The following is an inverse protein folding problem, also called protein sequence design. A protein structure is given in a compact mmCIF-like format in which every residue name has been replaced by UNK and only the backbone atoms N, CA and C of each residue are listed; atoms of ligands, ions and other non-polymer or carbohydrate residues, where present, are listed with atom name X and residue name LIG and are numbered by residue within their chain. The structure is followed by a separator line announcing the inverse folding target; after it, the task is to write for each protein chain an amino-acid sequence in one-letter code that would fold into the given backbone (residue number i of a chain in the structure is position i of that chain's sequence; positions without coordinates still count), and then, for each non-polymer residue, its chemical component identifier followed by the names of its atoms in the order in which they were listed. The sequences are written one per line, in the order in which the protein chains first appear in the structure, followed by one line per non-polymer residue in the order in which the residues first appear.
data_IF_907401179137
#
_entry.id   IF_907401179137
#
_cell.length_a   1.000
_cell.length_b   1.000
_cell.length_c   1.000
_cell.angle_alpha   90.00
_cell.angle_beta   90.00
_cell.angle_gamma   90.00
#
_symmetry.space_group_name_H-M   'P 1'
#
loop_
_entity.id
_entity.type
_entity.pdbx_description
1 polymer ?
#
# COMPACT_ATOMS: atom_id res chain seq x y z
N UNK A 1 -2.68 16.46 -9.94
CA UNK A 1 -4.24 16.20 -10.68
C UNK A 1 -4.69 15.06 -10.07
N UNK A 2 -5.90 15.26 -9.48
CA UNK A 2 -6.94 13.92 -8.85
C UNK A 2 -7.54 13.56 -9.91
N UNK A 3 -7.73 12.61 -9.72
CA UNK A 3 -8.65 11.29 -11.00
C UNK A 3 -9.88 10.95 -10.20
N UNK A 4 -10.63 10.47 -11.12
CA UNK A 4 -11.43 9.82 -10.64
C UNK A 4 -12.00 7.85 -10.87
N UNK A 5 -12.91 7.14 -10.26
CA UNK A 5 -13.23 6.31 -10.77
C UNK A 5 -14.08 5.62 -10.54
N UNK A 6 -14.82 5.29 -11.21
CA UNK A 6 -16.00 4.55 -10.91
C UNK A 6 -15.46 3.08 -10.79
N UNK A 7 -15.88 2.16 -10.03
CA UNK A 7 -16.12 0.95 -9.42
C UNK A 7 -17.06 0.17 -9.06
N UNK A 8 -17.59 -1.02 -9.99
CA UNK A 8 -18.37 -1.36 -9.68
C UNK A 8 -18.62 -3.11 -9.06
N UNK A 9 -17.22 -3.30 -8.96
CA UNK A 9 -16.97 -4.99 -8.85
C UNK A 9 -17.34 -5.21 -7.32
N UNK A 10 -17.59 -6.03 -6.83
CA UNK A 10 -17.81 -6.69 -5.60
C UNK A 10 -16.47 -6.81 -4.47
N UNK A 11 -16.92 -6.55 -3.46
CA UNK A 11 -15.31 -6.00 -2.48
C UNK A 11 -15.03 -7.04 -1.93
N UNK A 12 -13.83 -7.59 -1.38
CA UNK A 12 -13.25 -8.59 -0.58
C UNK A 12 -12.66 -7.61 0.56
N UNK A 13 -12.77 -6.38 0.32
CA UNK A 13 -12.18 -6.13 1.91
C UNK A 13 -13.23 -4.89 2.15
N UNK A 14 -13.79 -4.49 4.02
CA UNK A 14 -14.30 -3.35 4.39
C UNK A 14 -13.59 -2.28 4.92
N UNK A 15 -12.23 -2.18 4.55
CA UNK A 15 -11.43 -1.07 5.74
C UNK A 15 -11.47 -0.14 4.62
N UNK A 16 -12.55 0.70 4.64
CA UNK A 16 -12.48 1.45 4.96
C UNK A 16 -12.88 3.04 5.80
N UNK A 17 -12.11 3.69 5.38
CA UNK A 17 -11.81 4.61 7.18
C UNK A 17 -12.39 5.93 6.84
N UNK A 18 -13.07 6.80 7.96
CA UNK A 18 -13.86 8.20 7.94
C UNK A 18 -12.93 8.83 8.55
N UNK A 19 -12.71 10.16 8.30
CA UNK A 19 -12.26 10.81 9.21
C UNK A 19 -12.42 12.09 8.72
N UNK A 20 -12.33 13.39 9.64
CA UNK A 20 -12.78 14.94 9.71
C UNK A 20 -11.81 15.56 9.95
N UNK A 21 -11.46 16.56 8.85
CA UNK A 21 -10.91 17.57 8.91
C UNK A 21 -11.05 19.13 8.77
N UNK A 22 -11.22 20.22 9.26
CA UNK A 22 -12.03 21.34 9.42
C UNK A 22 -13.83 20.91 9.20
N UNK A 23 -14.47 20.15 10.19
CA UNK A 23 -15.45 19.68 9.46
C UNK A 23 -16.16 19.08 8.53
N UNK A 24 -15.10 19.15 7.55
CA UNK A 24 -15.11 18.42 6.02
C UNK A 24 -14.83 17.26 6.67
N UNK A 25 -15.85 16.07 5.85
CA UNK A 25 -15.80 14.34 6.37
C UNK A 25 -14.84 13.73 5.12
N UNK A 26 -14.21 12.79 5.34
CA UNK A 26 -13.66 12.05 4.30
C UNK A 26 -13.57 10.53 4.07
N UNK A 27 -13.18 9.87 3.17
CA UNK A 27 -13.63 8.28 3.11
C UNK A 27 -12.29 7.89 2.73
N UNK A 28 -11.42 6.79 3.03
CA UNK A 28 -10.32 6.71 2.61
C UNK A 28 -10.22 5.06 2.55
N UNK A 29 -9.44 4.57 1.54
CA UNK A 29 -9.78 3.23 0.98
C UNK A 29 -8.38 2.62 1.48
N UNK A 30 -8.19 1.72 2.68
CA UNK A 30 -6.93 1.35 2.96
C UNK A 30 -6.30 0.17 2.05
N UNK A 31 -5.57 0.26 1.03
CA UNK A 31 -4.47 -0.69 0.63
C UNK A 31 -3.03 -0.20 1.02
N UNK A 32 -2.72 -1.74 1.44
CA UNK A 32 -1.37 -2.03 1.71
C UNK A 32 -0.56 -1.55 0.92
N UNK A 33 0.70 -0.91 1.31
CA UNK A 33 1.99 -0.46 0.37
C UNK A 33 1.28 0.53 -0.38
N UNK A 34 0.47 1.83 -0.15
CA UNK A 34 -0.21 2.85 -1.08
C UNK A 34 0.23 3.79 -0.34
N UNK A 35 1.27 3.95 1.04
CA UNK A 35 1.06 4.79 1.31
C UNK A 35 0.27 4.98 2.92
N UNK A 36 -0.38 3.73 3.44
CA UNK A 36 -1.11 3.48 4.22
C UNK A 36 -0.90 3.86 5.50
N UNK A 37 0.14 3.84 6.00
CA UNK A 37 0.94 4.34 6.88
C UNK A 37 0.84 5.84 7.38
N UNK A 38 1.06 6.56 6.30
CA UNK A 38 0.66 7.95 6.25
C UNK A 38 -0.90 8.56 6.77
N UNK A 39 -1.58 7.86 6.19
CA UNK A 39 -2.82 7.73 6.87
C UNK A 39 -3.28 7.50 7.99
N UNK A 40 -2.93 6.18 8.49
CA UNK A 40 -2.57 5.76 9.75
C UNK A 40 -2.47 6.65 10.94
N UNK A 41 -1.51 7.22 10.42
CA UNK A 41 -0.95 8.57 11.76
C UNK A 41 -2.19 9.89 11.29
N UNK A 42 -2.43 10.58 10.25
CA UNK A 42 -3.11 11.42 10.47
C UNK A 42 -4.55 10.86 10.74
N UNK A 43 -5.23 9.80 10.60
CA UNK A 43 -6.37 9.74 11.32
C UNK A 43 -6.71 9.33 12.62
N UNK A 44 -5.33 8.75 13.37
CA UNK A 44 -4.97 8.71 14.72
C UNK A 44 -4.80 10.11 15.28
N UNK A 45 -3.92 11.03 14.18
CA UNK A 45 -3.27 12.24 15.15
C UNK A 45 -4.87 13.18 15.35
N UNK A 46 -5.37 13.07 14.60
CA UNK A 46 -7.27 14.19 15.03
C UNK A 46 -8.26 13.21 15.20
N UNK A 47 -7.82 12.28 15.62
CA UNK A 47 -9.04 11.18 15.89
C UNK A 47 -9.42 11.80 17.96
N UNK A 48 -10.71 12.39 17.91
CA UNK A 48 -10.71 12.13 19.48
C UNK A 48 -10.30 11.43 20.25
N UNK A 49 -10.19 10.01 19.89
CA UNK A 49 -10.00 8.52 20.19
C UNK A 49 -8.41 8.34 20.96
N UNK A 50 -7.79 9.19 20.50
CA UNK A 50 -6.73 9.08 20.52
C UNK A 50 -5.85 8.54 21.81
N UNK A 51 -6.06 9.75 22.61
CA UNK A 51 -5.54 9.52 24.23
C UNK A 51 -6.39 8.39 24.86
N UNK A 52 -6.83 7.76 24.63
CA UNK A 52 -7.27 6.30 25.02
C UNK A 52 -6.46 5.49 24.74
N UNK A 53 -5.12 5.41 23.53
CA UNK A 53 -4.81 4.06 23.37
C UNK A 53 -3.21 4.19 23.82
N UNK A 54 -2.57 3.70 24.96
CA UNK A 54 -1.06 3.66 25.07
C UNK A 54 -0.46 3.18 23.84
N UNK A 55 0.48 4.21 23.84
CA UNK A 55 1.32 4.70 22.27
C UNK A 55 2.53 3.65 22.80
N UNK A 56 1.84 2.61 21.10
CA UNK A 56 3.07 1.87 20.53
C UNK A 56 3.26 1.60 19.17
N UNK A 57 1.76 1.80 18.15
CA UNK A 57 1.35 0.86 17.13
C UNK A 57 0.18 1.43 16.60
N UNK A 58 0.04 2.62 16.20
CA UNK A 58 -1.21 2.97 15.13
C UNK A 58 -1.47 1.83 14.36
N UNK A 59 -2.48 1.02 14.56
CA UNK A 59 -2.52 -0.14 14.12
C UNK A 59 -3.87 -0.39 13.57
N UNK A 60 -4.07 -1.05 12.68
CA UNK A 60 -5.50 -1.55 12.02
C UNK A 60 -6.28 -2.04 12.91
N UNK A 61 -6.15 -2.02 13.80
CA UNK A 61 -7.11 -2.64 14.65
C UNK A 61 -7.62 -1.27 15.61
N UNK A 62 -6.91 -0.19 15.90
CA UNK A 62 -7.52 0.75 16.21
C UNK A 62 -8.45 1.96 14.66
N UNK A 63 -8.31 1.95 13.80
CA UNK A 63 -8.82 2.42 12.75
C UNK A 63 -10.60 1.45 12.38
N UNK A 64 -10.14 0.14 12.56
CA UNK A 64 -11.02 -0.53 12.88
C UNK A 64 -12.25 -0.67 13.58
N UNK A 65 -12.01 -0.47 14.88
CA UNK A 65 -12.62 0.09 16.29
C UNK A 65 -13.51 1.65 16.03
N UNK A 66 -12.89 2.77 15.63
CA UNK A 66 -13.27 3.95 15.94
C UNK A 66 -13.47 4.31 14.57
N UNK A 67 -12.69 4.20 13.08
CA UNK A 67 -13.17 4.90 12.28
C UNK A 67 -13.74 3.99 10.56
N UNK A 68 -14.34 3.08 11.35
CA UNK A 68 -15.03 2.37 9.76
C UNK A 68 -15.85 3.03 9.48
N UNK A 69 -15.87 2.91 7.79
CA UNK A 69 -17.03 3.41 7.34
C UNK A 69 -18.19 2.27 7.43
N UNK A 70 -19.44 3.27 7.93
CA UNK A 70 -20.47 2.64 7.92
C UNK A 70 -21.24 2.66 6.38
N UNK A 71 -21.26 1.81 6.10
CA UNK A 71 -22.39 1.51 4.74
C UNK A 71 -23.68 2.00 4.72
N UNK A 72 -24.24 2.33 5.95
CA UNK A 72 -25.64 3.12 6.22
C UNK A 72 -25.31 4.70 5.51
N UNK A 73 -24.07 5.06 5.83
CA UNK A 73 -23.84 6.92 6.14
C UNK A 73 -24.03 7.13 4.42
N UNK A 74 -24.31 8.32 3.85
CA UNK A 74 -24.29 9.17 2.72
C UNK A 74 -23.40 8.88 2.26
N UNK A 75 -23.14 8.63 1.40
CA UNK A 75 -21.96 8.88 0.29
C UNK A 75 -21.67 10.14 -0.19
N UNK A 76 -22.90 10.84 -0.07
CA UNK A 76 -22.70 12.45 -0.90
C UNK A 76 -22.47 12.88 1.07
N UNK A 77 -22.39 12.91 1.82
CA UNK A 77 -21.67 13.96 2.96
C UNK A 77 -20.02 14.00 2.65
N UNK A 78 -19.37 12.90 2.08
CA UNK A 78 -18.00 13.20 2.03
C UNK A 78 -17.15 13.83 1.09
N UNK A 79 -16.62 14.80 1.73
CA UNK A 79 -15.91 16.03 0.80
C UNK A 79 -15.22 15.41 -0.04
N UNK A 80 -14.39 13.70 0.03
CA UNK A 80 -13.82 13.57 -0.86
C UNK A 80 -14.02 12.21 -0.36
N UNK A 81 -13.79 10.82 -1.27
CA UNK A 81 -13.95 9.51 -1.48
C UNK A 81 -12.63 9.41 -2.55
N UNK A 82 -11.20 8.93 -0.67
CA UNK A 82 -9.75 8.55 -1.33
C UNK A 82 -9.23 7.83 -1.90
N UNK A 83 -8.71 7.36 -3.37
CA UNK A 83 -8.29 6.48 -3.65
C UNK A 83 -6.83 6.23 -3.66
N UNK A 84 -5.84 6.24 -2.92
CA UNK A 84 -4.15 5.81 -3.63
C UNK A 84 -4.05 5.08 -4.25
N UNK A 85 -3.29 5.05 -5.22
CA UNK A 85 -3.23 3.77 -6.02
C UNK A 85 -1.15 3.78 -6.30
N UNK A 86 -0.88 2.49 -6.61
CA UNK A 86 0.24 2.33 -6.95
C UNK A 86 0.91 1.20 -8.01
N UNK A 87 1.76 1.46 -8.97
CA UNK A 87 2.26 0.29 -10.00
C UNK A 87 2.14 -0.74 -9.04
N UNK A 88 1.42 -2.10 -9.87
CA UNK A 88 1.50 -3.21 -9.19
C UNK A 88 3.07 -4.01 -9.11
N UNK A 89 3.60 -3.69 -9.52
CA UNK A 89 5.10 -4.16 -9.53
C UNK A 89 6.08 -3.47 -8.80
N UNK A 90 5.94 -2.09 -8.85
CA UNK A 90 5.73 -1.42 -7.42
C UNK A 90 5.94 -1.79 -5.93
N UNK A 91 4.85 -2.35 -5.98
CA UNK A 91 3.96 -2.28 -4.76
C UNK A 91 4.19 -3.90 -4.51
N UNK A 92 5.05 -5.02 -5.50
CA UNK A 92 5.28 -6.08 -5.11
C UNK A 92 6.83 -5.95 -4.44
N UNK A 93 7.74 -4.70 -5.14
CA UNK A 93 8.89 -4.36 -4.39
C UNK A 93 9.29 -4.14 -3.04
N UNK A 94 7.91 -3.15 -3.04
CA UNK A 94 7.62 -2.60 -1.67
C UNK A 94 7.19 -3.78 -0.44
N UNK A 95 6.24 -4.84 -0.69
CA UNK A 95 6.38 -5.76 0.00
C UNK A 95 7.33 -6.50 0.63
N UNK A 96 8.00 -6.85 -0.80
CA UNK A 96 9.20 -7.94 -0.51
C UNK A 96 10.23 -7.00 0.50
N UNK A 97 10.55 -5.72 0.07
CA UNK A 97 11.50 -5.02 0.65
C UNK A 97 11.56 -4.81 2.05
N UNK A 98 10.26 -4.69 2.35
CA UNK A 98 8.98 -4.25 3.81
C UNK A 98 9.38 -5.50 5.00
N UNK A 99 9.10 -6.73 3.83
CA UNK A 99 8.41 -7.88 4.64
C UNK A 99 9.46 -8.92 4.82
N UNK A 100 10.12 -9.43 3.68
CA UNK A 100 11.44 -10.19 4.04
C UNK A 100 12.95 -9.51 3.46
N UNK A 101 13.02 -8.61 3.58
CA UNK A 101 14.25 -7.50 3.47
C UNK A 101 14.62 -6.57 4.96
N UNK A 102 13.51 -6.12 5.33
CA UNK A 102 13.39 -5.47 6.41
C UNK A 102 12.40 -5.94 7.97
N UNK A 103 12.42 -7.23 7.30
CA UNK A 103 11.36 -8.16 8.14
C UNK A 103 10.51 -7.13 9.15
N UNK A 104 10.17 -6.09 9.08
CA UNK A 104 9.08 -5.48 9.73
C UNK A 104 7.72 -5.96 9.90
N UNK A 105 7.37 -6.31 11.09
CA UNK A 105 5.92 -7.24 11.23
C UNK A 105 5.85 -8.02 10.08
N UNK A 106 6.51 -8.88 10.11
CA UNK A 106 6.62 -10.32 9.01
C UNK A 106 6.21 -10.95 9.30
N UNK A 107 5.41 -11.55 9.89
CA UNK A 107 5.16 -12.49 10.97
C UNK A 107 4.23 -13.64 9.88
N UNK A 108 2.94 -12.61 9.77
CA UNK A 108 1.81 -13.06 8.89
C UNK A 108 2.02 -13.33 7.67
N UNK A 109 3.04 -13.13 7.23
CA UNK A 109 3.49 -13.30 5.45
C UNK A 109 4.52 -14.10 5.42
N UNK A 110 5.07 -14.14 6.26
CA UNK A 110 6.08 -15.58 6.54
C UNK A 110 5.74 -17.07 6.54
N UNK A 111 4.76 -16.99 8.01
CA UNK A 111 3.63 -17.88 8.03
C UNK A 111 2.86 -18.53 6.90
N UNK A 112 2.46 -17.79 6.09
CA UNK A 112 1.44 -17.76 4.56
C UNK A 112 2.72 -18.36 3.52
N UNK A 113 3.93 -17.70 3.42
CA UNK A 113 4.68 -18.34 2.22
C UNK A 113 5.29 -19.66 3.17
N UNK A 114 5.20 -19.64 3.80
CA UNK A 114 6.31 -21.03 4.63
C UNK A 114 5.17 -22.33 4.12
N UNK A 115 3.37 -21.91 4.88
CA UNK A 115 2.25 -22.62 4.82
C UNK A 115 2.07 -22.80 3.33
N UNK A 116 2.03 -22.36 2.31
CA UNK A 116 1.66 -22.34 1.04
C UNK A 116 3.09 -22.71 0.18
N UNK A 117 4.20 -22.75 -0.04
CA UNK A 117 5.39 -22.96 -0.37
C UNK A 117 5.85 -24.21 0.39
N UNK A 118 6.11 -24.43 1.18
CA UNK A 118 6.40 -25.53 1.61
C UNK A 118 8.00 -25.12 1.97
N UNK A 119 8.72 -23.75 2.51
CA UNK A 119 9.83 -23.44 2.24
C UNK A 119 9.76 -22.51 2.59
N UNK A 120 11.63 -22.27 3.46
CA UNK A 120 12.08 -21.23 4.31
C UNK A 120 11.65 -19.57 3.72
N UNK A 121 10.67 -18.58 4.10
CA UNK A 121 11.18 -17.52 3.51
C UNK A 121 12.28 -16.85 3.67
N UNK A 122 13.19 -17.17 4.63
CA UNK A 122 14.42 -16.49 4.82
C UNK A 122 15.17 -16.61 3.25
N UNK A 123 14.69 -17.82 2.67
CA UNK A 123 15.36 -18.47 1.78
C UNK A 123 15.47 -17.60 0.07
N UNK A 124 13.67 -16.93 0.22
CA UNK A 124 13.06 -16.34 -0.77
C UNK A 124 13.87 -15.43 -1.52
N UNK A 125 14.18 -15.17 -2.80
CA UNK A 125 14.91 -14.26 -3.27
C UNK A 125 13.52 -13.53 -4.10
N UNK A 126 13.88 -12.33 -4.51
CA UNK A 126 12.75 -10.94 -5.64
C UNK A 126 11.78 -12.37 -5.99
N UNK A 127 13.07 -12.88 -6.95
CA UNK A 127 12.52 -13.68 -8.65
C UNK A 127 11.12 -14.59 -7.70
N UNK A 128 11.57 -15.50 -6.46
CA UNK A 128 10.65 -16.29 -6.13
C UNK A 128 9.60 -16.45 -5.20
N UNK A 129 9.94 -14.82 -4.77
CA UNK A 129 8.35 -13.99 -4.51
C UNK A 129 7.40 -14.00 -5.15
N UNK A 130 7.74 -12.95 -6.20
CA UNK A 130 7.13 -12.77 -7.61
C UNK A 130 6.76 -14.46 -8.17
N UNK A 131 7.51 -14.87 -8.72
CA UNK A 131 7.14 -16.11 -9.75
C UNK A 131 6.37 -17.45 -9.04
N UNK A 132 6.57 -17.50 -7.70
CA UNK A 132 5.76 -18.23 -6.99
C UNK A 132 5.28 -18.06 -5.67
N UNK A 133 5.16 -17.20 -5.10
CA UNK A 133 4.39 -16.83 -4.03
C UNK A 133 3.25 -15.84 -4.35
N UNK A 134 3.43 -15.06 -5.41
CA UNK A 134 2.44 -13.88 -6.28
C UNK A 134 1.97 -14.61 -7.48
N UNK A 135 2.02 -16.20 -7.57
CA UNK A 135 1.89 -16.57 -8.74
C UNK A 135 -0.14 -16.10 -8.86
N UNK A 136 -0.63 -16.08 -7.66
CA UNK A 136 -2.47 -16.16 -7.67
C UNK A 136 -2.82 -15.15 -6.41
N UNK A 137 -3.65 -13.96 -6.85
CA UNK A 137 -4.14 -13.41 -6.55
C UNK A 137 -5.45 -13.50 -5.27
N UNK A 138 -5.69 -14.78 -5.04
CA UNK A 138 -6.12 -15.94 -4.44
C UNK A 138 -5.97 -15.96 -3.15
N UNK A 139 -4.45 -15.35 -3.31
CA UNK A 139 -3.10 -15.72 -2.10
C UNK A 139 -4.04 -14.79 -0.90
N UNK A 140 -4.81 -15.58 0.39
CA UNK A 140 -5.43 -14.85 1.28
C UNK A 140 -4.60 -13.55 2.34
N UNK A 141 -3.17 -14.03 1.57
CA UNK A 141 -2.22 -12.49 2.28
C UNK A 141 -2.68 -11.32 1.52
N UNK A 142 -2.63 -10.26 2.91
CA UNK A 142 -3.67 -9.41 2.41
C UNK A 142 -2.24 -8.26 2.19
N UNK A 143 -0.95 -9.35 2.45
CA UNK A 143 0.21 -7.96 1.59
C UNK A 143 0.23 -8.25 0.11
N UNK A 144 -0.13 -8.86 -0.30
CA UNK A 144 -0.15 -9.54 -1.79
C UNK A 144 -1.34 -9.28 -2.93
N UNK A 145 -2.58 -8.95 -1.81
CA UNK A 145 -3.73 -8.78 -2.60
C UNK A 145 -4.15 -7.87 -4.04
N UNK A 146 -4.77 -7.87 -4.69
CA UNK A 146 -4.76 -7.02 -5.62
C UNK A 146 -5.46 -5.84 -4.95
N UNK A 147 -5.03 -4.35 -5.39
CA UNK A 147 -5.36 -2.93 -5.20
C UNK A 147 -7.13 -3.19 -5.20
N UNK A 148 -7.80 -3.51 -6.33
CA UNK A 148 -9.17 -3.74 -6.96
C UNK A 148 -9.86 -4.47 -6.05
N UNK A 149 -9.36 -5.65 -5.29
CA UNK A 149 -10.49 -5.97 -3.97
C UNK A 149 -10.42 -5.51 -3.06
N UNK A 150 -9.70 -4.12 -2.46
CA UNK A 150 -9.79 -3.33 -1.73
C UNK A 150 -10.97 -2.10 -2.01
N UNK A 151 -11.70 -1.78 -3.10
CA UNK A 151 -12.42 -0.57 -3.37
C UNK A 151 -13.38 -1.36 -3.07
N UNK A 152 -14.70 -0.97 -2.57
CA UNK A 152 -16.31 -0.82 -2.63
C UNK A 152 -16.60 -0.15 -3.82
N UNK A 153 -17.83 -0.95 -4.39
CA UNK A 153 -18.34 -0.51 -5.31
C UNK A 153 -18.92 1.19 -5.44
N UNK A 154 -18.50 1.77 -5.81
CA UNK A 154 -18.50 3.31 -5.23
C UNK A 154 -17.95 4.35 -6.26
N UNK A 155 -18.10 5.56 -6.46
CA UNK A 155 -17.34 6.53 -7.04
C UNK A 155 -15.93 7.23 -5.89
N UNK A 156 -14.97 6.69 -6.56
CA UNK A 156 -14.01 7.87 -6.14
C UNK A 156 -13.75 9.00 -6.61
N UNK A 157 -13.37 10.28 -6.20
CA UNK A 157 -13.51 11.53 -6.54
C UNK A 157 -12.48 12.19 -6.33
N UNK A 158 -11.63 11.27 -5.64
CA UNK A 158 -10.24 11.95 -5.18
C UNK A 158 -9.05 10.81 -5.26
N UNK A 159 -8.65 10.47 -6.51
CA UNK A 159 -8.03 9.07 -6.82
C UNK A 159 -6.90 9.89 -7.84
N UNK A 160 -5.47 9.54 -6.86
CA UNK A 160 -4.36 9.46 -7.07
C UNK A 160 -3.21 9.05 -7.19
N UNK A 161 -2.03 9.00 -7.75
CA UNK A 161 -0.88 7.50 -7.85
C UNK A 161 -0.09 8.18 -6.15
N UNK A 162 0.52 7.43 -5.26
CA UNK A 162 1.54 6.82 -4.40
C UNK A 162 2.10 8.00 -4.48
N UNK A 163 2.88 8.31 -5.94
CA UNK A 163 4.39 9.75 -6.01
C UNK A 163 3.43 10.96 -5.64
N UNK A 164 2.08 10.94 -6.02
CA UNK A 164 1.55 12.59 -5.48
C UNK A 164 1.17 12.45 -4.92
N UNK A 165 0.85 11.71 -3.77
CA UNK A 165 0.50 11.68 -2.13
C UNK A 165 0.40 13.32 -1.70
N UNK A 166 1.66 13.62 -2.05
CA UNK A 166 1.64 14.77 -0.92
C UNK A 166 1.36 15.82 -1.44
N UNK A 167 0.94 16.38 -2.65
CA UNK A 167 0.89 17.37 -3.45
C UNK A 167 -0.86 16.98 -3.43
N UNK A 168 -0.94 16.02 -4.16
CA UNK A 168 -3.13 15.75 -4.06
C UNK A 168 -3.59 16.09 -2.22
N UNK A 169 -2.91 15.37 -1.07
CA UNK A 169 -3.34 15.96 -0.05
C UNK A 169 -3.18 17.40 0.77
N UNK A 170 -2.05 18.72 -0.10
CA UNK A 170 -2.06 19.48 0.38
C UNK A 170 -3.85 20.41 0.11
N UNK A 171 -3.61 19.73 -1.20
CA UNK A 171 -5.22 20.06 -1.98
C UNK A 171 -6.44 20.08 -1.59
N UNK A 172 -6.66 18.60 -1.44
CA UNK A 172 -7.49 17.70 -0.25
C UNK A 172 -7.92 18.20 1.08
N UNK A 173 -6.97 18.17 1.68
CA UNK A 173 -7.12 19.03 3.21
C UNK A 173 -5.94 20.05 3.60
N UNK A 174 -5.98 20.31 4.36
CA UNK A 174 -5.25 20.80 5.31
C UNK A 174 -3.66 21.39 4.90
N UNK A 175 -3.02 22.23 4.16
CA UNK A 175 -1.14 22.45 3.79
C UNK A 175 -0.42 21.71 5.02
N UNK A 176 -0.78 22.17 6.69
CA UNK A 176 -0.12 22.25 7.51
C UNK A 176 -0.32 20.62 7.94
N UNK A 177 -1.48 20.08 7.97
CA UNK A 177 -1.53 18.55 8.25
C UNK A 177 -1.07 17.78 7.11
N UNK A 178 -1.17 18.13 5.96
CA UNK A 178 -0.55 17.60 4.64
C UNK A 178 1.09 17.23 4.76
N UNK A 179 1.53 18.20 5.04
CA UNK A 179 2.84 18.69 5.82
C UNK A 179 3.23 17.78 7.08
N UNK A 180 2.59 17.54 8.17
CA UNK A 180 2.95 17.13 9.11
C UNK A 180 2.96 15.21 8.66
N UNK A 181 2.23 14.88 7.94
CA UNK A 181 1.86 13.62 7.73
C UNK A 181 2.21 12.97 6.28
N UNK A 182 2.46 13.62 5.48
CA UNK A 182 2.47 13.47 4.07
C UNK A 182 4.05 13.96 3.86
N UNK A 183 4.80 14.99 3.82
CA UNK A 183 5.83 15.42 3.61
C UNK A 183 7.12 14.44 3.06
N UNK A 184 6.86 13.27 4.72
CA UNK A 184 8.27 12.72 3.95
C UNK A 184 7.91 11.34 3.07
N UNK A 185 8.42 11.89 1.91
CA UNK A 185 8.79 10.62 1.12
C UNK A 185 9.53 9.32 1.52
N UNK A 186 9.06 8.11 1.68
CA UNK A 186 9.56 7.39 2.43
C UNK A 186 10.49 6.84 0.99
N UNK A 187 11.39 6.96 0.72
CA UNK A 187 12.25 6.44 -0.45
C UNK A 187 12.58 7.07 -1.94
N UNK A 188 12.74 8.11 -1.77
CA UNK A 188 13.72 8.45 -2.69
C UNK A 188 15.13 8.08 -2.76
N UNK A 189 15.13 6.68 -3.81
CA UNK A 189 16.78 6.05 -3.67
C UNK A 189 17.71 6.96 -5.02
N UNK A 190 18.53 7.74 -4.94
CA UNK A 190 19.34 7.85 -6.11
C UNK A 190 19.50 6.36 -6.91
N UNK A 191 19.48 6.41 -8.36
CA UNK A 191 19.66 5.00 -8.82
C UNK A 191 21.66 4.98 -9.49
N UNK A 192 21.74 4.28 -8.50
CA UNK A 192 23.13 3.57 -9.32
C UNK A 192 22.76 2.00 -10.33
N UNK A 193 23.72 2.28 -11.29
CA UNK A 193 23.38 1.01 -12.15
C UNK A 193 23.71 -0.50 -11.04
N UNK A 194 22.63 -1.43 -11.08
CA UNK A 194 22.62 -2.74 -10.75
C UNK A 194 24.16 -3.24 -10.60
N UNK A 195 24.75 -3.69 -9.79
CA UNK A 195 26.26 -4.38 -10.09
C UNK A 195 25.90 -5.51 -10.13
N UNK A 196 24.99 -6.27 -9.69
CA UNK A 196 24.54 -7.62 -9.35
C UNK A 196 23.21 -8.08 -9.47
N UNK A 197 22.60 -9.03 -9.92
CA UNK A 197 21.11 -9.26 -10.22
C UNK A 197 20.51 -10.14 -8.90
N UNK A 198 20.28 -8.75 -8.08
CA UNK A 198 19.77 -9.03 -6.58
C UNK A 198 18.54 -9.66 -6.76
N UNK A 199 17.62 -9.72 -7.71
CA UNK A 199 16.59 -10.68 -7.39
C UNK A 199 16.59 -11.96 -7.45
N UNK A 200 17.82 -12.34 -7.35
CA UNK A 200 18.11 -14.14 -7.41
C UNK A 200 19.03 -14.21 -5.97
N UNK A 201 19.46 -13.01 -4.71
CA UNK A 201 19.61 -13.01 -3.81
C UNK A 201 18.72 -13.56 -2.89
N UNK A 202 19.18 -14.21 -1.96
CA UNK A 202 18.15 -14.42 -0.99
C UNK A 202 17.51 -13.79 0.24
N UNK A 203 16.46 -13.15 0.74
CA UNK A 203 16.04 -12.38 1.96
C UNK A 203 17.12 -11.96 3.00
N UNK A 204 17.75 -13.48 3.32
CA UNK A 204 18.25 -13.22 4.83
C UNK A 204 19.67 -12.36 4.36
N UNK A 205 20.32 -12.80 3.06
CA UNK A 205 21.45 -12.03 3.23
C UNK A 205 21.36 -10.55 2.57
N UNK A 206 19.96 -9.88 2.04
CA UNK A 206 19.73 -8.86 1.78
C UNK A 206 19.67 -8.14 3.06
N UNK A 207 18.88 -8.87 3.97
CA UNK A 207 18.37 -8.75 5.83
C UNK A 207 19.94 -8.65 6.27
N UNK A 208 20.52 -9.39 6.31
CA UNK A 208 22.28 -9.16 6.68
C UNK A 208 22.50 -7.66 6.59
N UNK A 209 22.76 -7.57 5.21
CA UNK A 209 23.20 -6.86 4.49
C UNK A 209 22.02 -5.13 5.16
N UNK A 210 21.03 -5.37 4.84
CA UNK A 210 20.18 -4.23 5.53
C UNK A 210 20.55 -3.82 7.12
N UNK A 211 20.77 -4.96 8.24
CA UNK A 211 20.80 -5.22 9.62
C UNK A 211 22.63 -4.73 9.66
N UNK A 212 23.71 -3.76 8.56
CA UNK A 212 24.74 -3.70 8.35
C UNK A 212 24.84 -2.41 8.16
N UNK A 213 24.57 -2.08 7.08
CA UNK A 213 24.39 -0.72 6.68
C UNK A 213 23.28 0.34 6.83
N UNK A 214 21.66 0.11 7.45
CA UNK A 214 20.50 0.59 7.54
C UNK A 214 20.05 0.75 6.37
N UNK A 215 20.47 0.42 4.88
CA UNK A 215 19.67 0.96 3.85
C UNK A 215 19.44 -0.45 2.48
N UNK A 216 18.03 -0.59 2.67
CA UNK A 216 17.40 -1.42 1.63
C UNK A 216 18.05 -1.53 0.18
N UNK A 217 17.87 -2.67 -0.72
CA UNK A 217 18.43 -2.52 -2.18
C UNK A 217 17.76 -1.63 -3.25
N UNK A 218 17.91 -0.84 -4.18
CA UNK A 218 17.02 0.72 -5.08
C UNK A 218 16.06 -0.40 -5.58
N UNK A 219 14.83 0.11 -5.60
CA UNK A 219 13.79 -0.59 -6.44
C UNK A 219 14.21 -0.61 -8.01
N UNK A 220 15.00 0.33 -8.84
CA UNK A 220 15.52 -0.19 -9.70
C UNK A 220 16.68 -1.49 -10.06
N UNK A 221 17.72 -2.28 -9.01
CA UNK A 221 18.12 -3.54 -8.99
C UNK A 221 17.05 -4.41 -8.98
N UNK A 222 15.33 -4.57 -9.08
CA UNK A 222 14.44 -5.57 -9.07
C UNK A 222 13.86 -5.56 -10.67
N UNK A 223 14.17 -4.27 -11.56
CA UNK A 223 13.27 -4.32 -12.34
C UNK A 223 14.30 -5.49 -13.64
N UNK A 224 12.97 -6.26 -14.17
CA UNK A 224 13.21 -7.15 -15.03
C UNK A 224 11.86 -7.94 -15.68
N UNK A 225 12.22 -7.32 -17.27
CA UNK A 225 11.16 -7.67 -17.89
C UNK A 225 9.92 -8.71 -17.79
N UNK A 226 10.87 -10.34 -17.85
CA UNK A 226 10.58 -11.58 -17.41
C UNK A 226 9.28 -11.21 -16.10
N UNK A 227 9.79 -10.93 -14.77
CA UNK A 227 8.88 -10.34 -13.81
C UNK A 227 8.15 -9.50 -14.01
N UNK A 228 8.65 -8.42 -14.59
CA UNK A 228 7.08 -7.21 -15.00
C UNK A 228 6.33 -8.00 -15.74
N UNK A 229 6.29 -8.74 -16.66
CA UNK A 229 5.58 -9.38 -17.72
C UNK A 229 4.43 -10.17 -17.07
N UNK A 230 5.50 -11.32 -15.94
CA UNK A 230 4.70 -11.91 -14.72
C UNK A 230 2.97 -11.19 -14.01
N UNK A 231 3.78 -10.38 -13.34
CA UNK A 231 3.09 -9.15 -12.57
C UNK A 231 1.87 -8.66 -13.40
N UNK A 232 2.19 -8.44 -14.44
CA UNK A 232 1.17 -7.76 -15.57
C UNK A 232 0.31 -9.17 -15.97
N UNK A 233 0.30 -10.21 -15.77
CA UNK A 233 -0.99 -10.89 -16.00
C UNK A 233 -1.39 -11.27 -14.99
N UNK A 234 -0.49 -12.06 -13.51
CA UNK A 234 -1.13 -12.03 -12.30
C UNK A 234 -2.58 -10.71 -11.77
N UNK A 235 -1.96 -9.25 -11.81
CA UNK A 235 -2.46 -7.86 -11.59
C UNK A 235 -3.27 -7.18 -12.34
N UNK A 236 -3.61 -8.22 -13.32
CA UNK A 236 -4.43 -7.49 -14.48
C UNK A 236 -5.50 -6.79 -14.48
N UNK A 237 -6.30 -7.22 -13.40
CA UNK A 237 -7.61 -6.20 -12.78
C UNK A 237 -7.26 -4.91 -12.23
N UNK A 238 -5.56 -4.97 -11.29
CA UNK A 238 -5.07 -3.75 -10.94
C UNK A 238 -5.03 -2.66 -12.22
N UNK A 239 -4.00 -3.59 -13.45
CA UNK A 239 -3.81 -2.68 -14.30
C UNK A 239 -5.22 -2.11 -14.91
N UNK A 240 -5.97 -3.00 -15.05
CA UNK A 240 -7.25 -2.63 -15.88
C UNK A 240 -7.94 -1.60 -15.07
N UNK A 241 -7.99 -1.71 -13.49
CA UNK A 241 -8.60 -0.62 -12.78
C UNK A 241 -8.02 0.67 -12.91
N UNK A 242 -6.69 1.01 -12.81
CA UNK A 242 -5.85 2.04 -13.12
C UNK A 242 -6.29 2.98 -14.67
N UNK A 243 -5.96 1.71 -15.74
CA UNK A 243 -7.12 2.39 -16.42
C UNK A 243 -7.76 3.46 -16.82
N UNK A 244 -8.95 2.50 -16.13
CA UNK A 244 -10.13 2.97 -15.97
C UNK A 244 -10.46 4.67 -15.17
N UNK A 245 -9.26 5.03 -14.66
CA UNK A 245 -9.24 6.22 -13.90
C UNK A 245 -9.33 7.63 -14.84
N UNK A 246 -9.99 8.29 -14.75
CA UNK A 246 -10.28 9.73 -15.81
C UNK A 246 -9.46 10.96 -14.79
N UNK A 247 -9.12 11.16 -15.64
CA UNK A 247 -8.71 12.96 -15.28
C UNK A 247 -9.60 13.75 -14.85
N UNK A 248 -9.29 14.51 -13.71
CA UNK A 248 -10.52 15.50 -13.55
C UNK A 248 -10.28 16.94 -14.14
N UNK A 249 -10.97 17.30 -14.72
CA UNK A 249 -10.97 18.80 -15.78
C UNK A 249 -11.19 19.92 -14.93
#
# INVERSE_FOLDING_TARGET
MTGTLEWDQPTASRNHFEFVVDSKKYMYSYVRKNGCSAFKKLIHGISPFADNVEDAHVDLAFLRRHHTFDKSSDLNAFAATIFVYRDPFERLISAYTNKFVQQKGQEDIFANYKKKLWRDPNKASFKKFVLSYCRSVENRDGHIRAQCDHLLPIRYNAVFPLHELYENMKLLIDPELADKYFARATNASHAQPPSEDLCRIPALQLHDTFLKTGRVPNKADFYRDDLIAHCRKVYAKDYEMISRIQPTT
#
